data_IF_406225695883
#
_entry.id   IF_406225695883
#
_cell.length_a   1.000
_cell.length_b   1.000
_cell.length_c   1.000
_cell.angle_alpha   90.00
_cell.angle_beta   90.00
_cell.angle_gamma   90.00
#
_symmetry.space_group_name_H-M   'P 1'
#
loop_
_entity.id
_entity.type
_entity.pdbx_description
1 polymer ?
#
# COMPACT_ATOMS: atom_id res chain seq x y z
N UNK A 1 10.79 -14.25 -2.37
CA UNK A 1 10.87 -12.69 -3.24
C UNK A 1 12.13 -13.09 -4.39
N UNK A 2 11.70 -13.29 -5.76
CA UNK A 2 12.65 -13.00 -7.02
C UNK A 2 13.35 -11.96 -6.92
N UNK A 3 14.85 -12.29 -7.58
CA UNK A 3 15.65 -11.52 -8.06
C UNK A 3 15.08 -10.04 -8.73
N UNK A 4 14.27 -10.15 -9.53
CA UNK A 4 14.00 -9.29 -10.55
C UNK A 4 12.68 -8.52 -10.06
N UNK A 5 12.27 -8.76 -8.45
CA UNK A 5 11.55 -7.68 -7.78
C UNK A 5 12.69 -7.09 -7.06
N UNK A 6 13.72 -7.48 -6.57
CA UNK A 6 14.78 -6.84 -5.66
C UNK A 6 15.20 -6.14 -6.66
N UNK A 7 15.80 -5.81 -8.00
CA UNK A 7 16.08 -4.99 -9.07
C UNK A 7 15.35 -3.77 -9.40
N UNK A 8 13.91 -4.22 -8.90
CA UNK A 8 12.94 -3.07 -9.03
C UNK A 8 12.62 -2.34 -8.17
N UNK A 9 12.97 -2.38 -7.12
CA UNK A 9 13.19 -2.00 -6.08
C UNK A 9 14.63 -1.20 -5.38
N UNK A 10 15.33 -1.21 -6.21
CA UNK A 10 16.87 -0.40 -6.59
C UNK A 10 16.35 0.23 -7.57
N UNK A 11 15.36 -0.01 -8.20
CA UNK A 11 15.62 1.26 -9.62
C UNK A 11 14.57 2.21 -9.11
N UNK A 12 13.56 2.12 -8.64
CA UNK A 12 12.55 3.18 -7.96
C UNK A 12 12.66 3.46 -6.55
N UNK A 13 13.79 3.29 -5.82
CA UNK A 13 13.95 4.10 -4.81
C UNK A 13 14.51 5.07 -4.51
N UNK A 14 15.01 5.67 -5.67
CA UNK A 14 15.28 7.03 -5.67
C UNK A 14 14.25 8.39 -6.13
N UNK A 15 13.41 7.88 -6.75
CA UNK A 15 12.26 8.75 -7.36
C UNK A 15 10.93 8.34 -6.45
N UNK A 16 11.27 7.11 -5.79
CA UNK A 16 9.72 6.74 -5.54
C UNK A 16 8.73 7.83 -4.60
N UNK A 17 9.31 8.37 -3.35
CA UNK A 17 8.67 9.56 -3.04
C UNK A 17 8.31 11.12 -3.36
N UNK A 18 9.01 10.93 -4.88
CA UNK A 18 8.23 12.11 -5.74
C UNK A 18 6.95 11.40 -6.80
N UNK A 19 6.60 10.43 -6.38
CA UNK A 19 5.93 10.04 -7.30
C UNK A 19 4.09 10.47 -6.85
N UNK A 20 3.53 11.50 -7.56
CA UNK A 20 2.39 12.16 -7.04
C UNK A 20 1.30 11.15 -6.87
N UNK A 21 1.25 10.12 -7.64
CA UNK A 21 0.51 9.46 -6.81
C UNK A 21 0.67 8.57 -5.56
N UNK A 22 1.79 7.92 -5.23
CA UNK A 22 2.21 7.40 -3.96
C UNK A 22 1.65 8.71 -2.68
N UNK A 23 2.33 10.12 -3.46
CA UNK A 23 2.04 11.18 -2.08
C UNK A 23 0.53 11.12 -2.18
N UNK A 24 -0.68 10.72 -3.61
CA UNK A 24 -2.17 11.07 -3.31
C UNK A 24 -2.19 9.81 -2.58
N UNK A 25 -2.07 8.56 -2.34
CA UNK A 25 -2.54 7.38 -1.84
C UNK A 25 -1.83 7.59 -0.18
N UNK A 26 -0.70 7.67 -0.08
CA UNK A 26 -0.71 8.22 1.67
C UNK A 26 -1.41 9.13 2.36
N UNK A 27 -1.92 10.42 1.56
CA UNK A 27 -2.63 11.25 2.12
C UNK A 27 -3.92 11.27 2.29
N UNK A 28 -4.39 10.05 0.90
CA UNK A 28 -5.49 9.26 1.39
C UNK A 28 -5.37 8.36 2.61
N UNK A 29 -4.85 7.62 2.49
CA UNK A 29 -4.35 6.84 3.63
C UNK A 29 -4.66 7.13 4.88
N UNK A 30 -4.00 8.19 5.19
CA UNK A 30 -3.68 8.85 6.66
C UNK A 30 -5.18 9.81 7.19
N UNK A 31 -6.12 9.89 5.91
CA UNK A 31 -7.26 10.58 6.69
C UNK A 31 -8.46 8.96 6.98
N UNK A 32 -7.76 8.19 7.16
CA UNK A 32 -8.77 6.92 7.91
C UNK A 32 -7.56 5.94 8.88
N UNK A 33 -6.48 6.68 8.92
CA UNK A 33 -5.68 6.20 10.27
C UNK A 33 -6.44 6.43 11.59
N UNK A 34 -6.35 5.61 12.61
CA UNK A 34 -6.91 5.97 13.62
C UNK A 34 -6.07 5.26 14.84
N UNK A 35 -6.28 6.01 16.10
CA UNK A 35 -5.45 5.71 17.51
C UNK A 35 -4.19 5.85 17.09
N UNK A 36 -3.04 5.37 18.41
CA UNK A 36 -1.87 6.16 17.94
C UNK A 36 -0.67 4.86 18.06
N UNK A 37 -1.01 3.44 17.92
CA UNK A 37 -0.25 2.79 17.11
C UNK A 37 -0.45 2.43 15.50
N UNK A 38 0.35 2.63 14.88
CA UNK A 38 -0.01 2.13 13.66
C UNK A 38 1.44 1.10 12.78
N UNK A 39 0.75 0.15 12.35
CA UNK A 39 1.19 -1.12 11.55
C UNK A 39 1.77 -0.74 9.99
N UNK A 40 2.65 -0.62 9.37
CA UNK A 40 2.63 -0.17 7.48
C UNK A 40 3.63 -1.60 7.21
N UNK A 41 2.68 -2.58 6.70
CA UNK A 41 3.49 -3.63 6.38
C UNK A 41 4.30 -3.58 4.85
N UNK A 42 3.97 -2.77 4.13
CA UNK A 42 5.15 -2.47 2.92
C UNK A 42 5.80 -0.68 3.01
N UNK A 43 6.74 -0.24 3.90
CA UNK A 43 7.24 0.78 4.19
C UNK A 43 7.47 1.42 2.43
N UNK A 44 8.05 0.58 1.75
CA UNK A 44 8.86 1.38 0.84
C UNK A 44 10.07 2.60 1.14
N UNK A 45 9.53 3.62 0.42
CA UNK A 45 10.96 4.55 1.26
C UNK A 45 10.04 5.42 1.84
N UNK A 46 9.43 4.44 2.78
CA UNK A 46 9.02 5.51 4.36
C UNK A 46 7.88 6.71 4.43
N UNK A 47 7.42 7.08 2.70
CA UNK A 47 6.70 8.43 2.71
C UNK A 47 5.28 8.22 4.19
N UNK A 48 4.50 6.97 4.40
CA UNK A 48 3.74 6.82 5.28
C UNK A 48 4.24 6.87 6.64
N UNK A 49 4.98 6.20 7.17
CA UNK A 49 5.68 5.86 8.10
C UNK A 49 6.37 7.46 9.03
N UNK A 50 6.92 7.95 7.71
CA UNK A 50 7.84 9.30 8.24
C UNK A 50 6.84 10.58 8.71
N UNK A 51 5.38 9.95 7.61
CA UNK A 51 4.74 11.28 7.73
C UNK A 51 3.85 10.78 9.48
N UNK A 52 3.66 10.00 9.64
CA UNK A 52 2.71 9.86 11.23
C UNK A 52 3.54 9.31 12.22
N UNK A 53 4.73 9.31 11.84
CA UNK A 53 5.74 9.33 13.11
C UNK A 53 6.07 10.69 13.22
N UNK A 54 5.94 11.47 12.39
CA UNK A 54 6.68 12.84 12.56
C UNK A 54 5.44 13.92 13.08
N UNK A 55 4.29 13.02 13.38
CA UNK A 55 2.61 13.55 13.66
C UNK A 55 2.63 13.13 14.93
N UNK A 56 3.62 12.15 15.62
CA UNK A 56 3.63 11.87 17.02
C UNK A 56 2.89 10.67 17.31
N UNK A 57 2.51 10.01 16.02
CA UNK A 57 2.33 8.66 15.94
C UNK A 57 3.20 7.56 16.37
N UNK A 58 2.90 6.26 17.23
CA UNK A 58 3.44 5.39 17.21
C UNK A 58 3.61 4.24 16.61
N UNK A 59 4.89 3.95 15.36
CA UNK A 59 4.43 3.65 14.13
C UNK A 59 5.79 2.70 14.00
N UNK A 60 5.55 1.66 13.87
CA UNK A 60 6.08 0.60 13.08
C UNK A 60 6.45 -0.06 11.48
N UNK A 61 7.16 -0.49 11.08
CA UNK A 61 7.17 -0.59 9.77
C UNK A 61 7.91 -2.04 9.22
N UNK A 62 7.37 -2.50 8.43
CA UNK A 62 7.77 -3.80 7.88
C UNK A 62 8.10 -3.86 6.21
N UNK A 63 8.98 -4.15 5.85
CA UNK A 63 9.73 -4.31 4.34
C UNK A 63 10.18 -5.48 3.93
N UNK A 64 10.09 -6.16 3.26
CA UNK A 64 11.15 -7.74 2.70
C UNK A 64 12.38 -6.74 2.38
N UNK A 65 12.71 -5.42 1.72
CA UNK A 65 13.43 -4.90 0.91
C UNK A 65 14.47 -3.88 1.82
N UNK A 66 16.06 -4.57 2.19
CA UNK A 66 16.66 -4.40 3.47
C UNK A 66 17.24 -3.13 2.97
N UNK A 67 17.13 -2.54 1.62
CA UNK A 67 17.25 -0.77 1.19
C UNK A 67 15.99 -0.40 1.52
N UNK A 68 14.64 -0.30 1.49
CA UNK A 68 13.84 0.41 1.90
C UNK A 68 13.75 0.83 3.37
N UNK A 69 13.84 -0.50 4.50
CA UNK A 69 13.87 -0.45 5.83
C UNK A 69 15.57 0.41 6.57
N UNK A 70 16.59 0.39 5.58
CA UNK A 70 17.73 0.99 5.88
C UNK A 70 17.58 2.90 5.59
N UNK A 71 16.75 2.86 4.18
CA UNK A 71 16.32 4.30 3.81
C UNK A 71 15.30 4.98 4.62
N UNK A 72 14.48 4.14 5.22
CA UNK A 72 13.41 4.56 6.23
C UNK A 72 13.93 5.21 7.13
N UNK A 73 14.93 4.15 8.01
CA UNK A 73 15.43 4.55 9.32
C UNK A 73 16.41 5.33 9.30
N UNK A 74 16.85 5.57 8.29
CA UNK A 74 18.09 6.75 7.84
C UNK A 74 17.29 8.15 7.54
N UNK A 75 15.68 8.54 6.97
CA UNK A 75 15.55 9.12 7.07
C UNK A 75 14.87 9.46 8.15
N UNK A 76 14.45 8.44 9.07
CA UNK A 76 13.49 8.92 10.52
C UNK A 76 15.10 9.71 11.27
N UNK A 77 16.11 8.91 11.59
CA UNK A 77 17.01 9.62 11.78
C UNK A 77 17.70 11.26 11.62
N UNK A 78 17.13 11.61 10.28
CA UNK A 78 17.18 13.00 9.80
C UNK A 78 16.99 13.76 10.45
N UNK A 79 15.38 12.83 10.39
CA UNK A 79 13.90 13.78 10.87
C UNK A 79 14.53 14.08 12.83
N UNK A 80 15.23 13.43 13.33
CA UNK A 80 14.98 13.27 14.86
C UNK A 80 14.01 12.35 15.25
N UNK A 81 13.25 11.07 14.45
CA UNK A 81 12.27 10.47 14.88
C UNK A 81 13.05 9.51 15.65
N UNK A 82 12.46 8.69 16.73
CA UNK A 82 12.71 7.38 16.45
C UNK A 82 13.16 6.06 16.13
N UNK A 83 14.13 5.40 16.00
CA UNK A 83 14.39 4.49 15.30
C UNK A 83 14.81 3.38 16.39
N UNK A 84 14.88 1.70 15.67
CA UNK A 84 14.05 2.03 14.58
C UNK A 84 13.03 1.84 14.12
N UNK A 85 12.81 2.48 13.01
CA UNK A 85 10.83 2.17 12.79
C UNK A 85 10.55 1.22 11.62
N UNK A 86 11.33 0.87 10.77
CA UNK A 86 11.26 0.05 9.80
C UNK A 86 12.36 -1.24 10.14
N UNK A 87 11.64 -2.57 10.10
CA UNK A 87 12.05 -3.62 10.41
C UNK A 87 12.25 -4.77 9.27
N UNK A 88 13.00 -5.69 8.97
CA UNK A 88 13.09 -6.54 7.43
C UNK A 88 12.06 -7.48 7.87
N UNK A 89 11.53 -7.95 7.18
CA UNK A 89 10.35 -9.13 7.01
C UNK A 89 9.98 -9.30 5.76
N UNK A 90 9.87 -10.93 5.37
CA UNK A 90 9.80 -11.91 4.80
C UNK A 90 7.93 -12.52 3.78
N UNK A 91 7.45 -11.00 4.57
CA UNK A 91 5.63 -11.81 4.62
C UNK A 91 5.60 -12.69 4.50
N UNK A 92 6.12 -13.69 5.67
CA UNK A 92 5.80 -15.47 5.04
C UNK A 92 5.44 -15.82 6.30
N UNK A 93 6.18 -15.04 7.61
CA UNK A 93 5.62 -15.39 9.51
C UNK A 93 5.84 -13.83 9.71
N UNK A 94 5.05 -13.25 10.00
CA UNK A 94 5.01 -12.33 11.43
C UNK A 94 6.07 -12.40 12.30
N UNK A 95 6.77 -11.94 12.93
CA UNK A 95 8.04 -11.61 13.68
C UNK A 95 7.26 -11.90 15.02
N UNK A 96 7.64 -12.76 15.82
CA UNK A 96 7.47 -13.25 17.42
C UNK A 96 6.82 -11.73 18.43
N UNK A 97 7.97 -10.82 18.01
CA UNK A 97 7.46 -9.82 18.95
C UNK A 97 6.12 -8.48 18.36
N UNK A 98 5.83 -9.05 17.12
CA UNK A 98 5.00 -8.34 16.52
C UNK A 98 3.91 -9.21 16.59
N UNK A 99 3.75 -10.06 17.36
CA UNK A 99 2.51 -11.20 17.38
C UNK A 99 1.84 -10.59 19.21
N UNK A 100 2.81 -9.71 19.77
CA UNK A 100 2.32 -9.58 21.34
C UNK A 100 2.01 -8.48 21.00
N UNK A 101 1.82 -7.89 19.87
CA UNK A 101 1.71 -6.46 19.69
C UNK A 101 0.21 -5.99 19.31
N UNK A 102 -0.59 -5.00 19.61
CA UNK A 102 -2.18 -4.85 18.83
C UNK A 102 -1.79 -3.48 18.24
N UNK A 103 -2.39 -3.33 17.18
CA UNK A 103 -2.31 -1.54 16.52
C UNK A 103 -3.64 -1.09 16.06
N UNK A 104 -4.31 -0.01 16.60
CA UNK A 104 -5.11 0.94 16.06
C UNK A 104 -5.29 0.81 14.81
N UNK A 105 -4.55 0.82 14.05
CA UNK A 105 -4.35 0.78 12.76
C UNK A 105 -3.22 -0.04 11.52
N UNK A 106 -3.22 -1.06 10.83
CA UNK A 106 -2.89 -1.34 10.46
C UNK A 106 -3.02 -1.53 8.78
N UNK A 107 -2.04 -0.80 7.64
CA UNK A 107 -2.06 -0.30 6.62
C UNK A 107 -1.02 -1.27 5.56
N UNK A 108 -1.66 -1.74 5.09
CA UNK A 108 -1.53 -3.11 3.65
C UNK A 108 -1.25 -2.69 2.35
N UNK A 109 -0.38 -1.87 1.93
CA UNK A 109 -0.49 -1.02 0.84
C UNK A 109 0.00 -1.70 -0.28
N UNK A 110 -0.41 -2.69 -1.32
CA UNK A 110 0.06 -3.11 -2.27
C UNK A 110 1.14 -4.85 -1.85
N UNK A 111 0.51 -4.84 -0.42
CA UNK A 111 0.88 -6.24 -0.10
C UNK A 111 0.59 -7.03 -0.58
N UNK A 112 -0.61 -7.78 -0.78
CA UNK A 112 -1.72 -8.66 -0.60
C UNK A 112 -1.52 -9.63 -2.15
N UNK A 113 -0.98 -8.55 -3.35
CA UNK A 113 -0.96 -9.20 -4.60
C UNK A 113 0.42 -9.99 -4.44
N UNK A 114 1.94 -9.56 -3.73
CA UNK A 114 2.89 -10.41 -3.87
C UNK A 114 2.64 -11.26 -3.36
N UNK A 115 1.82 -11.82 -2.48
CA UNK A 115 2.35 -12.90 -1.61
C UNK A 115 1.06 -13.97 -2.08
N UNK A 116 1.57 -15.69 -1.92
CA UNK A 116 1.18 -16.46 -2.61
C UNK A 116 -0.03 -17.28 -2.31
N UNK A 117 -0.48 -17.01 -0.80
CA UNK A 117 -1.26 -17.30 0.04
C UNK A 117 -1.82 -15.89 1.34
N UNK A 118 -2.79 -15.19 0.15
CA UNK A 118 -3.21 -14.03 0.46
C UNK A 118 -4.45 -14.18 1.59
N UNK A 119 -4.93 -15.02 1.86
CA UNK A 119 -6.39 -15.73 2.92
C UNK A 119 -5.55 -15.65 4.14
N UNK A 120 -4.02 -16.67 3.95
CA UNK A 120 -3.29 -16.82 5.35
C UNK A 120 -2.60 -15.22 5.53
N UNK A 121 -2.29 -14.59 4.69
CA UNK A 121 -1.77 -13.54 5.15
C UNK A 121 -2.33 -12.11 5.76
N UNK A 122 -4.25 -12.45 5.17
CA UNK A 122 -4.98 -11.43 5.78
C UNK A 122 -5.47 -12.02 7.29
N UNK A 123 -5.47 -13.23 7.86
CA UNK A 123 -5.67 -14.28 8.52
C UNK A 123 -4.53 -13.64 9.81
N UNK A 124 -2.82 -13.55 9.43
CA UNK A 124 -1.95 -13.27 10.47
C UNK A 124 -2.14 -11.53 10.36
N UNK A 125 -2.73 -10.69 9.36
CA UNK A 125 -2.87 -9.33 9.81
C UNK A 125 -3.88 -9.22 10.90
N UNK A 126 -5.50 -10.07 10.82
CA UNK A 126 -6.17 -9.89 11.51
C UNK A 126 -5.84 -10.52 12.99
N UNK A 127 -4.92 -11.12 12.99
CA UNK A 127 -3.81 -11.32 15.00
C UNK A 127 -3.56 -10.08 15.69
N UNK A 128 -3.15 -9.06 14.69
CA UNK A 128 -2.56 -7.69 14.81
C UNK A 128 -3.23 -6.66 15.17
N UNK A 129 -4.11 -6.82 14.13
CA UNK A 129 -4.68 -5.95 14.26
C UNK A 129 -5.89 -5.78 15.85
N UNK A 130 -5.97 -4.80 16.81
CA UNK A 130 -7.03 -4.97 17.74
C UNK A 130 -8.50 -4.92 17.44
N UNK A 131 -9.05 -5.01 18.24
CA UNK A 131 -10.65 -5.72 18.35
C UNK A 131 -11.07 -4.11 18.17
N UNK A 132 -11.84 -3.99 17.29
CA UNK A 132 -12.53 -2.36 16.58
C UNK A 132 -11.30 -2.03 15.78
N UNK A 133 -10.19 -2.28 15.89
CA UNK A 133 -8.90 -1.86 15.06
C UNK A 133 -9.02 -1.57 13.53
N UNK A 134 -8.66 -0.66 12.61
CA UNK A 134 -8.72 -0.70 11.46
C UNK A 134 -7.57 -1.53 10.27
N UNK A 135 -7.98 -2.07 9.51
CA UNK A 135 -7.18 -2.31 8.15
C UNK A 135 -7.34 -1.31 6.67
N UNK A 136 -6.54 -0.81 6.64
CA UNK A 136 -6.38 -0.66 5.21
C UNK A 136 -5.93 -1.26 4.42
N UNK A 137 -6.43 -1.48 3.32
CA UNK A 137 -5.37 -2.22 2.12
C UNK A 137 -5.75 -1.46 0.52
N UNK A 138 -4.50 -1.24 0.23
CA UNK A 138 -4.47 -1.02 -1.09
C UNK A 138 -4.14 -1.95 -2.22
N UNK A 139 -4.77 -2.39 -2.68
CA UNK A 139 -4.74 -3.29 -4.12
C UNK A 139 -4.65 -3.05 -5.51
N UNK A 140 -4.46 -3.96 -6.30
CA UNK A 140 -4.25 -4.20 -7.94
C UNK A 140 -5.66 -4.14 -8.28
N UNK A 141 -6.48 -3.37 -9.25
CA UNK A 141 -7.96 -3.74 -9.67
C UNK A 141 -7.78 -4.57 -11.07
N UNK A 142 -8.96 -4.80 -11.01
CA UNK A 142 -9.24 -5.83 -12.23
C UNK A 142 -8.16 -6.76 -12.72
N UNK A 143 -8.80 -8.28 -12.02
CA UNK A 143 -8.00 -9.29 -12.75
C UNK A 143 -7.60 -9.42 -14.13
N UNK A 144 -8.84 -9.42 -14.79
CA UNK A 144 -8.36 -9.14 -16.32
C UNK A 144 -7.37 -8.16 -17.05
N UNK A 145 -6.69 -7.14 -16.41
CA UNK A 145 -5.59 -6.70 -16.39
C UNK A 145 -4.16 -6.74 -16.23
N UNK A 146 -4.23 -8.47 -15.54
CA UNK A 146 -3.01 -8.87 -14.92
C UNK A 146 -1.80 -9.02 -16.29
N UNK A 147 -0.81 -8.75 -16.37
CA UNK A 147 -0.25 -8.11 -17.34
C UNK A 147 1.65 -8.27 -17.32
N UNK A 148 1.78 -8.08 -18.31
CA UNK A 148 3.65 -8.11 -18.70
C UNK A 148 3.96 -7.13 -17.07
N UNK A 149 3.42 -6.19 -16.84
CA UNK A 149 4.14 -4.99 -16.03
C UNK A 149 3.68 -5.78 -14.73
N UNK A 150 2.37 -6.35 -14.27
CA UNK A 150 2.29 -6.96 -13.58
C UNK A 150 3.15 -7.76 -12.90
N UNK A 151 3.61 -8.99 -13.61
CA UNK A 151 4.94 -9.57 -13.15
C UNK A 151 6.17 -9.20 -13.44
N UNK A 152 6.81 -8.15 -14.09
CA UNK A 152 7.44 -7.34 -14.05
C UNK A 152 7.66 -6.45 -12.83
N UNK A 153 6.86 -6.65 -12.10
CA UNK A 153 6.56 -6.03 -10.64
C UNK A 153 6.50 -7.12 -9.17
N UNK A 154 6.26 -8.22 -9.70
CA UNK A 154 6.05 -9.49 -8.91
C UNK A 154 5.07 -9.59 -8.37
N UNK A 155 3.59 -9.34 -9.29
CA UNK A 155 2.29 -9.51 -8.60
C UNK A 155 1.77 -10.24 -9.12
N UNK A 156 1.31 -11.13 -8.07
CA UNK A 156 0.59 -12.46 -8.17
C UNK A 156 -0.67 -12.59 -8.97
N UNK A 157 -1.38 -11.11 -8.08
CA UNK A 157 -2.82 -11.27 -8.86
C UNK A 157 -3.39 -9.83 -8.72
N UNK A 158 -4.48 -9.00 -9.62
CA UNK A 158 -5.62 -8.25 -9.51
C UNK A 158 -6.73 -8.70 -8.60
N UNK A 159 -7.94 -8.02 -7.83
CA UNK A 159 -8.64 -8.09 -7.22
C UNK A 159 -10.48 -7.15 -8.08
N UNK A 160 -10.96 -8.15 -7.43
CA UNK A 160 -12.74 -7.24 -7.74
C UNK A 160 -13.09 -6.67 -6.53
N UNK A 161 -13.53 -5.71 -6.46
CA UNK A 161 -14.23 -5.29 -5.21
C UNK A 161 -14.91 -6.68 -4.13
N UNK A 162 -15.75 -7.48 -5.06
CA UNK A 162 -16.46 -8.36 -4.61
C UNK A 162 -15.49 -9.87 -4.14
N UNK A 163 -14.20 -9.46 -4.40
CA UNK A 163 -13.42 -10.81 -4.35
C UNK A 163 -12.26 -10.18 -2.89
N UNK A 164 -12.30 -9.29 -3.32
CA UNK A 164 -11.33 -8.39 -2.10
C UNK A 164 -12.07 -8.12 -0.54
N UNK A 165 -13.35 -7.99 -1.11
CA UNK A 165 -14.64 -8.20 0.72
C UNK A 165 -14.63 -9.29 1.04
N UNK A 166 -14.67 -10.15 0.62
CA UNK A 166 -15.03 -11.77 0.73
C UNK A 166 -13.77 -12.19 1.37
N UNK A 167 -12.63 -11.48 1.21
CA UNK A 167 -11.49 -12.04 1.27
C UNK A 167 -11.46 -11.45 3.67
N UNK A 168 -11.65 -10.49 3.22
CA UNK A 168 -11.18 -9.72 4.25
C UNK A 168 -12.80 -9.91 5.60
N UNK A 169 -13.67 -9.91 4.87
CA UNK A 169 -14.89 -10.43 5.87
C UNK A 169 -14.84 -11.55 6.43
N UNK A 170 -14.05 -12.74 5.42
CA UNK A 170 -13.69 -14.42 6.26
C UNK A 170 -13.07 -13.97 7.20
N UNK A 171 -12.07 -13.13 7.30
CA UNK A 171 -11.12 -13.06 8.49
C UNK A 171 -11.63 -11.90 8.91
N UNK A 172 -13.15 -11.79 9.68
CA UNK A 172 -13.74 -11.00 10.50
C UNK A 172 -13.08 -9.46 10.16
N UNK A 173 -13.14 -9.02 9.05
CA UNK A 173 -13.29 -7.61 9.08
C UNK A 173 -14.41 -7.19 8.62
N UNK A 174 -15.39 -5.95 9.07
CA UNK A 174 -16.23 -6.01 8.45
C UNK A 174 -15.67 -4.17 7.60
N UNK A 175 -16.13 -4.08 6.32
CA UNK A 175 -16.20 -3.48 5.49
C UNK A 175 -16.98 -1.78 5.80
N UNK A 176 -15.88 -0.58 6.53
CA UNK A 176 -16.51 0.67 6.27
C UNK A 176 -16.21 1.44 4.78
N UNK A 177 -15.62 0.98 3.97
CA UNK A 177 -14.96 1.67 2.56
C UNK A 177 -15.03 1.00 1.87
N UNK A 178 -15.10 1.05 0.52
CA UNK A 178 -14.24 -0.07 -0.09
C UNK A 178 -14.66 1.02 -1.80
N UNK A 179 -13.64 1.50 -2.43
CA UNK A 179 -13.93 2.26 -3.58
C UNK A 179 -12.69 1.97 -4.60
N UNK A 180 -12.86 2.28 -5.92
CA UNK A 180 -11.79 2.38 -6.74
C UNK A 180 -11.10 4.03 -6.62
N UNK A 181 -9.34 3.72 -6.72
CA UNK A 181 -8.81 4.72 -6.59
C UNK A 181 -7.77 4.44 -8.07
N UNK A 182 -7.23 6.11 -8.51
CA UNK A 182 -5.91 5.83 -9.49
C UNK A 182 -7.27 5.94 -10.83
N UNK A 183 -8.02 6.84 -11.11
CA UNK A 183 -8.51 6.45 -12.19
C UNK A 183 -8.35 6.91 -13.28
N UNK A 184 -7.15 8.10 -13.15
CA UNK A 184 -7.01 8.63 -14.41
C UNK A 184 -5.63 7.67 -15.27
N UNK A 185 -5.37 6.98 -14.27
CA UNK A 185 -4.27 6.53 -15.01
C UNK A 185 -4.58 4.76 -15.70
N UNK A 186 -6.48 4.55 -15.33
CA UNK A 186 -6.93 3.53 -15.73
C UNK A 186 -7.43 3.64 -17.61
N UNK A 187 -7.45 4.29 -18.30
CA UNK A 187 -7.83 4.39 -19.80
C UNK A 187 -5.60 3.95 -20.39
N UNK A 188 -4.86 5.07 -20.15
CA UNK A 188 -3.28 4.63 -20.40
C UNK A 188 -2.95 2.97 -19.79
N UNK A 189 -2.96 2.97 -18.35
CA UNK A 189 -2.76 1.47 -18.54
C UNK A 189 -3.39 0.43 -19.37
N UNK A 190 -4.85 0.32 -19.19
CA UNK A 190 -5.80 -0.56 -20.05
C UNK A 190 -5.38 -1.01 -21.42
N UNK A 191 -4.94 0.44 -22.28
CA UNK A 191 -5.02 0.87 -23.20
C UNK A 191 -3.44 -0.28 -23.82
N UNK A 192 -2.56 -0.10 -22.79
CA UNK A 192 -1.28 -0.47 -23.13
C UNK A 192 -1.16 -2.32 -23.06
N UNK A 193 -2.01 -2.58 -22.10
CA UNK A 193 -1.76 -3.97 -21.26
C UNK A 193 -2.98 -4.64 -22.47
N UNK A 194 -4.03 -4.19 -23.84
CA UNK A 194 -4.57 -5.13 -23.93
C UNK A 194 -4.33 -4.97 -25.53
N UNK A 195 -3.84 -3.46 -26.07
CA UNK A 195 -4.24 -3.22 -27.28
C UNK A 195 -2.88 -2.84 -27.94
N UNK A 196 -2.01 -1.83 -27.56
CA UNK A 196 -0.96 -1.64 -28.16
C UNK A 196 0.33 -2.42 -27.71
N UNK A 197 0.55 -3.76 -27.20
CA UNK A 197 1.51 -4.18 -26.48
C UNK A 197 3.04 -3.17 -26.63
N UNK A 198 2.92 -2.29 -26.85
CA UNK A 198 4.23 -1.35 -26.44
C UNK A 198 5.10 -1.21 -25.25
N UNK A 199 6.66 -1.44 -25.54
CA UNK A 199 7.44 -1.39 -24.80
C UNK A 199 7.44 -0.16 -23.91
N UNK A 200 6.26 0.27 -22.97
CA UNK A 200 6.72 1.70 -22.66
C UNK A 200 7.75 1.41 -21.56
N UNK A 201 8.69 1.63 -21.84
CA UNK A 201 9.82 1.31 -20.63
C UNK A 201 9.46 2.22 -19.82
N UNK A 202 9.92 1.85 -18.61
CA UNK A 202 10.18 2.64 -17.18
C UNK A 202 11.00 3.92 -17.83
N UNK A 203 11.92 4.22 -18.19
CA UNK A 203 12.28 5.31 -19.05
C UNK A 203 11.47 6.52 -19.81
N UNK A 204 10.38 5.89 -19.93
CA UNK A 204 9.24 6.48 -21.22
C UNK A 204 8.53 7.62 -19.58
N UNK A 205 8.16 6.88 -18.64
CA UNK A 205 7.32 7.17 -17.08
C UNK A 205 8.26 8.49 -17.13
N UNK A 206 9.24 8.14 -16.56
CA UNK A 206 10.67 8.96 -15.96
C UNK A 206 10.87 10.13 -16.69
N UNK A 207 11.43 9.63 -18.01
CA UNK A 207 12.19 10.31 -19.23
C UNK A 207 11.35 11.42 -19.63
N UNK A 208 10.32 11.23 -19.78
CA UNK A 208 9.34 11.92 -20.85
C UNK A 208 8.84 13.28 -19.80
N UNK A 209 8.16 12.87 -18.88
CA UNK A 209 7.96 13.67 -17.48
C UNK A 209 8.85 14.99 -17.58
N UNK A 210 10.69 14.20 -17.33
CA UNK A 210 11.61 15.26 -17.10
C UNK A 210 12.16 16.13 -18.09
N UNK A 211 11.31 15.53 -19.32
CA UNK A 211 11.25 16.44 -20.42
C UNK A 211 10.64 17.78 -20.13
N UNK A 212 9.39 17.53 -19.49
CA UNK A 212 8.49 18.77 -19.36
C UNK A 212 8.54 19.55 -18.15
N UNK A 213 9.46 19.17 -17.62
CA UNK A 213 9.73 20.12 -16.45
C UNK A 213 8.76 20.05 -15.27
N UNK A 214 8.91 20.63 -14.14
CA UNK A 214 8.08 20.27 -13.19
C UNK A 214 6.09 20.69 -13.15
N UNK A 215 6.04 21.06 -14.18
CA UNK A 215 4.55 21.43 -14.06
C UNK A 215 3.48 20.13 -14.22
N UNK A 216 4.05 19.50 -15.51
CA UNK A 216 3.41 18.07 -15.49
C UNK A 216 3.05 17.57 -14.12
N UNK A 217 3.80 16.85 -12.92
CA UNK A 217 3.90 16.96 -11.89
C UNK A 217 3.00 17.51 -11.02
N UNK A 218 3.41 18.59 -10.98
CA UNK A 218 2.36 19.62 -10.11
C UNK A 218 0.20 19.15 -10.16
N UNK A 219 0.21 19.54 -11.91
CA UNK A 219 -0.82 19.32 -12.08
C UNK A 219 -1.28 17.90 -11.65
N UNK A 220 -0.59 16.81 -11.69
CA UNK A 220 -1.11 15.66 -11.53
C UNK A 220 -1.11 15.81 -9.85
N UNK A 221 -0.22 16.20 -9.25
CA UNK A 221 -0.01 16.35 -7.74
C UNK A 221 -1.19 17.46 -7.12
N UNK A 222 -1.31 18.03 -7.88
CA UNK A 222 -2.52 18.26 -7.83
C UNK A 222 -4.25 17.68 -7.96
N UNK A 223 -4.18 17.27 -9.06
CA UNK A 223 -5.41 16.44 -8.99
C UNK A 223 -5.38 15.59 -8.49
N UNK A 224 -4.66 14.18 -7.81
CA UNK A 224 -4.87 13.37 -7.21
C UNK A 224 -5.27 14.10 -5.53
N UNK A 225 -4.72 15.53 -4.98
CA UNK A 225 -4.73 16.12 -3.73
C UNK A 225 -6.36 16.09 -3.53
N UNK A 226 -6.50 17.24 -4.86
CA UNK A 226 -7.74 17.68 -4.99
C UNK A 226 -9.25 16.96 -5.48
N UNK A 227 -8.88 15.88 -6.45
CA UNK A 227 -9.91 15.65 -7.08
C UNK A 227 -9.97 14.12 -6.57
N UNK A 228 -8.76 13.16 -7.26
CA UNK A 228 -9.00 11.51 -7.17
C UNK A 228 -8.68 11.69 -5.48
N UNK A 229 -8.79 11.70 -4.66
CA UNK A 229 -8.87 11.97 -3.35
C UNK A 229 -10.22 12.10 -2.67
N UNK A 230 -10.95 12.52 -3.41
CA UNK A 230 -12.56 13.62 -2.80
C UNK A 230 -13.56 12.88 -3.31
N UNK A 231 -13.59 12.58 -4.74
CA UNK A 231 -14.04 12.00 -5.25
C UNK A 231 -14.50 10.41 -5.35
N UNK A 232 -15.50 9.34 -5.28
CA UNK A 232 -15.44 8.15 -5.64
C UNK A 232 -15.38 7.87 -7.03
N UNK A 233 -14.42 7.45 -7.77
CA UNK A 233 -14.98 7.46 -9.10
C UNK A 233 -15.44 5.77 -9.58
N UNK A 234 -15.81 5.29 -10.56
CA UNK A 234 -16.66 4.04 -10.70
C UNK A 234 -15.94 2.79 -11.19
N UNK A 235 -14.11 3.38 -11.69
CA UNK A 235 -13.06 2.87 -11.97
C UNK A 235 -11.95 3.56 -11.36
N UNK A 236 -10.89 2.68 -11.17
CA UNK A 236 -9.51 3.10 -11.40
C UNK A 236 -8.62 1.43 -10.96
N UNK A 237 -7.64 1.41 -10.99
CA UNK A 237 -6.36 0.55 -10.85
C UNK A 237 -6.27 0.20 -10.01
N UNK A 238 -6.87 0.56 -8.65
CA UNK A 238 -6.05 0.10 -6.91
C UNK A 238 -8.01 0.13 -7.10
N UNK A 239 -7.92 -1.11 -5.68
CA UNK A 239 -8.60 -0.97 -4.90
C UNK A 239 -8.61 -0.12 -3.55
N UNK A 240 -9.35 0.37 -2.71
CA UNK A 240 -8.98 0.92 -1.45
C UNK A 240 -10.31 0.56 -0.56
N UNK A 241 -9.30 -0.41 0.22
CA UNK A 241 -10.93 -0.63 1.66
C UNK A 241 -10.25 -0.28 3.02
N UNK A 242 -11.40 0.12 3.50
CA UNK A 242 -10.64 0.71 4.98
C UNK A 242 -11.63 0.10 5.69
N UNK A 243 -11.19 -1.11 6.90
CA UNK A 243 -12.03 -1.98 7.23
C UNK A 243 -11.97 -2.01 8.51
N UNK A 244 -12.99 -2.49 9.45
CA UNK A 244 -12.66 -2.52 10.97
C UNK A 244 -12.70 -3.89 11.35
N UNK A 245 -12.02 -4.69 11.94
CA UNK A 245 -11.86 -5.46 12.89
C UNK A 245 -13.15 -5.85 13.97
N UNK A 246 -13.94 -6.78 13.36
CA UNK A 246 -15.11 -7.09 14.15
C UNK A 246 -14.30 -7.22 15.67
N UNK A 247 -15.28 -6.30 16.91
CA UNK A 247 -15.22 -6.81 18.37
C UNK A 247 -15.44 -8.18 18.49
N UNK A 248 -14.37 -8.64 19.61
CA UNK A 248 -14.75 -9.83 20.15
C UNK A 248 -15.88 -9.86 20.71
N UNK A 249 -16.89 -10.78 20.29
CA UNK A 249 -18.38 -10.93 20.79
C UNK A 249 -18.01 -10.91 22.34
N UNK A 250 -18.96 -9.89 22.95
CA UNK A 250 -18.47 -9.78 24.23
C UNK A 250 -19.24 -11.05 25.28
N UNK A 251 -18.28 -11.95 25.46
CA UNK A 251 -18.55 -13.22 25.66
C UNK A 251 -20.07 -13.72 26.57
N UNK A 252 -20.66 -14.94 25.75
CA UNK A 252 -21.48 -15.71 26.57
C UNK A 252 -20.55 -16.25 27.50
N UNK A 253 -20.68 -15.69 28.63
CA UNK A 253 -19.50 -16.07 29.52
C UNK A 253 -20.63 -17.97 30.46
N UNK A 254 -20.19 -18.36 30.30
CA UNK A 254 -20.95 -19.56 30.59
C UNK A 254 -21.64 -19.96 31.60
#
# INVERSE_FOLDING_TARGET
MTLATMRWHEAVNVRYDQDFRRQGLVRLVRRFVQGPRVLDLRCLTGSLVLELAGAGMDVTALDAYEGAVARTNELARQRGLPVPLAHLWDFDRLPDWLRAQRFDTVACLDVLNHVEDDEAAVARIAEVVQPGGRLIVAAPAFPALLGRRDRSLGHLRRYTKAGLRVLLERHGFVIDRLQFWNFTALPLYAAIETGLRARISDSFRYGWWGALGSLPNQIFSWWYLTVENHVVFPAGLTLLAVAQRAEAAAGSAP
#
